data_IF_239616861945
#
_entry.id   IF_239616861945
#
_cell.length_a   1.000
_cell.length_b   1.000
_cell.length_c   1.000
_cell.angle_alpha   90.00
_cell.angle_beta   90.00
_cell.angle_gamma   90.00
#
_symmetry.space_group_name_H-M   'P 1'
#
loop_
_entity.id
_entity.type
_entity.pdbx_description
1 polymer ?
#
# COMPACT_ATOMS: atom_id res chain seq x y z
N UNK A 1 1.56 -15.04 -65.57
CA UNK A 1 1.22 -15.68 -64.27
C UNK A 1 2.55 -15.12 -63.40
N UNK A 2 3.70 -14.06 -63.53
CA UNK A 2 4.18 -13.79 -62.35
C UNK A 2 3.65 -11.80 -62.00
N UNK A 3 2.32 -11.53 -62.62
CA UNK A 3 2.28 -10.20 -62.21
C UNK A 3 0.90 -10.59 -61.13
N UNK A 4 0.79 -11.66 -61.39
CA UNK A 4 -0.42 -11.59 -60.18
C UNK A 4 -0.19 -11.97 -58.42
N UNK A 5 1.51 -12.21 -58.45
CA UNK A 5 2.31 -12.46 -57.11
C UNK A 5 2.53 -11.14 -56.79
N UNK A 6 3.07 -10.08 -57.82
CA UNK A 6 3.82 -9.02 -56.90
C UNK A 6 2.22 -8.41 -56.37
N UNK A 7 0.58 -8.29 -56.76
CA UNK A 7 -0.35 -7.77 -55.91
C UNK A 7 -0.52 -8.50 -54.40
N UNK A 8 0.04 -9.81 -54.58
CA UNK A 8 -0.19 -10.24 -52.93
C UNK A 8 0.76 -9.41 -52.31
N UNK A 9 1.89 -9.52 -52.21
CA UNK A 9 3.12 -8.99 -51.86
C UNK A 9 3.04 -7.85 -51.42
N UNK A 10 2.12 -6.92 -52.81
CA UNK A 10 1.73 -5.12 -52.42
C UNK A 10 0.99 -4.99 -51.08
N UNK A 11 -0.16 -5.52 -51.10
CA UNK A 11 -1.59 -6.07 -49.84
C UNK A 11 -0.62 -6.39 -48.76
N UNK A 12 -0.10 -7.25 -48.46
CA UNK A 12 0.23 -7.51 -47.16
C UNK A 12 1.53 -6.53 -46.27
N UNK A 13 2.22 -6.33 -47.37
CA UNK A 13 3.52 -5.06 -47.16
C UNK A 13 2.68 -3.76 -46.79
N UNK A 14 1.14 -3.74 -47.10
CA UNK A 14 0.34 -2.57 -46.69
C UNK A 14 -0.50 -2.48 -45.08
N UNK A 15 -0.49 -3.87 -45.01
CA UNK A 15 -1.48 -4.47 -43.27
C UNK A 15 -0.46 -4.35 -42.72
N UNK A 16 0.49 -5.04 -42.83
CA UNK A 16 1.69 -4.70 -41.73
C UNK A 16 2.14 -3.43 -40.90
N UNK A 17 2.22 -2.50 -42.34
CA UNK A 17 2.66 -0.88 -42.03
C UNK A 17 1.82 -0.25 -40.74
N UNK A 18 0.09 -0.65 -41.58
CA UNK A 18 -0.69 0.19 -40.88
C UNK A 18 -0.66 -0.01 -39.27
N UNK A 19 -0.61 -1.32 -38.65
CA UNK A 19 -1.17 -1.93 -37.50
C UNK A 19 0.14 -1.48 -36.48
N UNK A 20 1.22 -0.49 -36.84
CA UNK A 20 2.21 -0.54 -36.03
C UNK A 20 2.43 1.02 -35.55
N UNK A 21 2.12 1.89 -36.33
CA UNK A 21 2.55 3.04 -36.06
C UNK A 21 0.97 3.53 -35.15
N UNK A 22 -0.03 3.10 -35.37
CA UNK A 22 -1.54 3.41 -34.45
C UNK A 22 -1.10 3.19 -33.28
N UNK A 23 -0.85 1.78 -32.91
CA UNK A 23 -0.25 1.46 -31.84
C UNK A 23 0.88 1.82 -31.26
N UNK A 24 1.40 2.69 -31.58
CA UNK A 24 2.65 3.34 -31.00
C UNK A 24 2.41 5.08 -30.42
N UNK A 25 1.84 5.41 -31.26
CA UNK A 25 0.70 6.65 -31.64
C UNK A 25 0.02 6.64 -30.02
N UNK A 26 -0.94 5.65 -29.85
CA UNK A 26 -1.99 5.45 -28.78
C UNK A 26 -1.11 4.91 -27.64
N UNK A 27 -0.30 4.29 -27.90
CA UNK A 27 1.19 4.35 -26.51
C UNK A 27 1.62 5.96 -26.20
N UNK A 28 2.04 6.61 -27.32
CA UNK A 28 2.35 8.24 -26.76
C UNK A 28 1.56 8.88 -26.31
N UNK A 29 0.20 8.35 -27.07
CA UNK A 29 -0.46 9.30 -26.43
C UNK A 29 -1.48 9.38 -24.71
N UNK A 30 -1.16 7.71 -24.91
CA UNK A 30 -1.50 7.24 -23.01
C UNK A 30 -0.07 7.61 -22.22
N UNK A 31 0.90 7.41 -22.69
CA UNK A 31 2.11 8.18 -21.82
C UNK A 31 1.75 9.48 -21.75
N UNK A 32 1.94 10.49 -22.22
CA UNK A 32 1.39 12.31 -22.27
C UNK A 32 0.54 11.80 -21.49
N UNK A 33 -0.71 11.44 -21.74
CA UNK A 33 -1.79 12.16 -20.74
C UNK A 33 -1.74 11.51 -19.22
N UNK A 34 -0.81 10.11 -19.10
CA UNK A 34 -0.61 10.02 -17.96
C UNK A 34 -0.01 10.56 -16.81
N UNK A 35 1.22 10.69 -17.30
CA UNK A 35 2.24 12.31 -17.65
C UNK A 35 1.62 12.92 -16.82
N UNK A 36 0.65 13.93 -17.95
CA UNK A 36 0.23 15.43 -17.30
C UNK A 36 -0.67 15.21 -16.37
N UNK A 37 -1.30 14.31 -15.92
CA UNK A 37 -2.44 13.16 -15.03
C UNK A 37 -1.61 13.12 -13.31
N UNK A 38 -0.25 12.43 -13.92
CA UNK A 38 0.56 12.78 -12.38
C UNK A 38 1.34 14.00 -11.93
N UNK A 39 1.50 14.52 -13.32
CA UNK A 39 2.19 16.10 -13.27
C UNK A 39 0.65 17.20 -12.63
N UNK A 40 -0.53 17.35 -12.93
CA UNK A 40 -1.50 18.20 -12.41
C UNK A 40 -1.57 17.32 -10.86
N UNK A 41 -1.64 16.05 -10.86
CA UNK A 41 -1.81 15.57 -9.23
C UNK A 41 -0.99 15.98 -8.14
N UNK A 42 0.20 16.48 -8.41
CA UNK A 42 1.49 16.22 -7.83
C UNK A 42 1.20 18.17 -7.72
N UNK A 43 1.00 18.83 -8.60
CA UNK A 43 1.00 20.24 -8.83
C UNK A 43 -0.19 20.61 -7.39
N UNK A 44 -1.36 19.94 -7.61
CA UNK A 44 -2.73 20.56 -6.32
C UNK A 44 -2.52 19.67 -5.21
N UNK A 45 -1.57 18.87 -4.89
CA UNK A 45 -1.52 17.95 -3.93
C UNK A 45 -2.76 17.22 -3.53
N UNK A 46 -3.16 16.71 -4.57
CA UNK A 46 -4.28 16.21 -4.66
C UNK A 46 -4.50 14.78 -4.67
N UNK A 47 -3.13 14.30 -3.92
CA UNK A 47 -3.18 12.72 -3.80
C UNK A 47 -3.83 12.27 -2.37
N UNK A 48 -3.15 13.62 -1.54
CA UNK A 48 -3.38 13.41 0.09
C UNK A 48 -5.35 13.49 -0.04
N UNK A 49 -5.92 14.40 -0.78
CA UNK A 49 -7.75 14.62 -1.13
C UNK A 49 -8.14 13.19 -1.76
N UNK A 50 -7.61 13.24 -2.58
CA UNK A 50 -8.16 11.82 -3.00
C UNK A 50 -8.02 10.38 -2.57
N UNK A 51 -6.90 10.17 -1.66
CA UNK A 51 -6.86 9.37 -0.59
C UNK A 51 -7.52 9.01 0.73
N UNK A 52 -8.09 10.61 1.33
CA UNK A 52 -9.11 10.81 2.08
C UNK A 52 -10.19 10.69 1.58
N UNK A 53 -10.76 11.30 0.44
CA UNK A 53 -11.93 11.00 -0.09
C UNK A 53 -12.21 9.46 -0.22
N UNK A 54 -11.36 8.42 -1.14
CA UNK A 54 -11.55 7.52 -1.33
C UNK A 54 -11.84 6.26 0.12
N UNK A 55 -10.58 6.73 1.06
CA UNK A 55 -11.05 6.37 2.65
C UNK A 55 -11.99 6.64 3.27
N UNK A 56 -12.76 7.74 3.04
CA UNK A 56 -13.92 7.61 3.43
C UNK A 56 -14.76 7.40 2.92
N UNK A 57 -15.08 7.48 1.62
CA UNK A 57 -16.10 6.72 0.80
C UNK A 57 -16.20 5.10 0.89
N UNK A 58 -14.98 4.54 0.98
CA UNK A 58 -15.03 3.19 1.36
C UNK A 58 -15.69 2.85 2.53
N UNK A 59 -15.14 3.47 3.64
CA UNK A 59 -16.30 3.42 4.73
C UNK A 59 -17.07 3.92 5.32
N UNK A 60 -17.54 4.79 4.00
CA UNK A 60 -19.22 5.07 4.11
C UNK A 60 -19.64 3.97 3.57
N UNK A 61 -19.47 3.61 2.49
CA UNK A 61 -19.95 2.59 1.78
C UNK A 61 -19.66 0.65 2.22
N UNK A 62 -18.76 1.05 3.51
CA UNK A 62 -18.81 -0.33 4.41
C UNK A 62 -19.80 -0.39 5.29
N UNK A 63 -20.02 0.96 5.69
CA UNK A 63 -21.08 1.26 6.64
C UNK A 63 -22.81 1.46 5.84
N UNK A 64 -22.90 1.24 4.60
CA UNK A 64 -24.19 1.45 4.02
C UNK A 64 -24.03 -0.02 3.71
N UNK A 65 -23.54 -0.70 3.53
CA UNK A 65 -23.67 -2.31 2.62
C UNK A 65 -23.68 -3.17 3.98
N UNK A 66 -22.73 -2.56 5.33
CA UNK A 66 -22.47 -3.81 6.37
C UNK A 66 -21.56 -4.74 5.64
N UNK A 67 -20.75 -4.52 4.66
CA UNK A 67 -20.14 -5.68 4.21
C UNK A 67 -18.90 -4.94 4.79
N UNK A 68 -18.02 -6.25 5.57
CA UNK A 68 -16.50 -6.53 6.28
C UNK A 68 -15.30 -5.84 5.03
N UNK A 69 -15.45 -6.38 4.03
CA UNK A 69 -14.72 -6.02 3.11
C UNK A 69 -14.33 -4.47 2.64
N UNK A 70 -15.19 -3.84 2.49
CA UNK A 70 -14.82 -2.15 2.45
C UNK A 70 -14.10 -1.89 3.77
N UNK A 71 -14.22 -1.64 4.81
CA UNK A 71 -13.54 -1.49 5.55
C UNK A 71 -11.97 -1.44 6.04
N UNK A 72 -11.71 -2.51 5.21
CA UNK A 72 -10.31 -2.67 4.78
C UNK A 72 -9.66 -1.45 4.17
N UNK A 73 -9.74 -1.76 3.39
CA UNK A 73 -9.74 -0.61 2.11
C UNK A 73 -9.66 1.10 2.64
N UNK A 74 -10.50 1.36 3.58
CA UNK A 74 -10.75 2.77 4.05
C UNK A 74 -10.30 2.71 5.22
N UNK A 75 -10.03 2.02 5.82
CA UNK A 75 -8.59 2.28 7.00
C UNK A 75 -7.05 2.62 6.56
N UNK A 76 -6.94 1.54 5.81
CA UNK A 76 -5.78 1.88 5.22
C UNK A 76 -5.94 3.28 4.65
N UNK A 77 -6.40 3.55 3.77
CA UNK A 77 -6.40 4.89 2.81
C UNK A 77 -6.58 6.03 3.93
N UNK A 78 -7.62 5.91 4.71
CA UNK A 78 -7.73 6.77 6.05
C UNK A 78 -6.32 6.97 6.95
N UNK A 79 -5.74 5.68 6.93
CA UNK A 79 -4.39 6.15 7.70
C UNK A 79 -3.35 6.56 6.93
N UNK A 80 -3.25 6.43 5.67
CA UNK A 80 -1.78 6.75 4.77
C UNK A 80 -2.32 8.14 4.69
N UNK A 81 -3.68 8.52 4.51
CA UNK A 81 -3.94 9.96 4.13
C UNK A 81 -4.13 10.75 5.65
N UNK A 82 -4.10 10.40 6.36
CA UNK A 82 -4.06 10.55 7.63
C UNK A 82 -2.72 10.99 8.22
N UNK A 83 -1.57 10.37 7.95
CA UNK A 83 -0.38 10.06 8.19
C UNK A 83 0.73 11.27 7.37
N UNK A 84 -0.04 11.12 6.02
CA UNK A 84 0.59 12.43 4.96
C UNK A 84 0.41 13.81 5.23
N UNK A 85 -1.10 14.12 5.57
CA UNK A 85 -1.57 14.83 6.24
C UNK A 85 -0.80 15.64 7.52
N UNK A 86 -0.71 14.53 8.61
CA UNK A 86 0.42 14.96 9.39
C UNK A 86 1.70 15.24 9.00
N UNK A 87 2.27 14.74 8.45
CA UNK A 87 4.03 15.01 8.22
C UNK A 87 3.78 16.78 7.01
N UNK A 88 2.88 16.90 6.14
CA UNK A 88 2.67 18.00 5.53
C UNK A 88 2.26 19.06 6.33
N UNK A 89 1.39 18.84 7.39
CA UNK A 89 0.93 20.17 8.47
C UNK A 89 2.25 20.67 9.17
N UNK A 90 3.32 20.01 8.80
CA UNK A 90 4.45 20.81 9.73
C UNK A 90 4.98 20.33 11.28
N UNK A 91 3.74 19.27 11.59
CA UNK A 91 3.54 19.30 12.62
C UNK A 91 4.73 18.13 13.62
N UNK A 92 5.33 17.44 12.23
CA UNK A 92 6.65 16.31 12.65
C UNK A 92 7.63 17.43 12.55
N UNK A 93 8.03 17.69 14.13
CA UNK A 93 9.51 18.56 14.26
C UNK A 93 10.65 18.19 13.60
N UNK A 94 10.97 17.13 12.13
CA UNK A 94 11.92 16.87 12.14
C UNK A 94 11.28 15.48 11.01
N UNK A 95 12.49 14.62 9.98
CA UNK A 95 12.47 13.31 9.57
C UNK A 95 12.15 12.41 10.30
N UNK A 96 13.18 12.10 11.65
CA UNK A 96 13.40 11.45 12.78
C UNK A 96 11.35 10.89 13.09
N UNK A 97 10.80 12.12 13.07
CA UNK A 97 9.91 12.14 13.72
C UNK A 97 8.29 11.61 12.84
N UNK A 98 8.40 12.37 11.89
CA UNK A 98 7.73 11.94 10.30
C UNK A 98 7.11 10.54 10.33
N UNK A 99 8.41 9.74 10.08
CA UNK A 99 8.21 8.44 10.25
C UNK A 99 7.86 7.95 11.21
N UNK A 100 7.67 8.55 12.57
CA UNK A 100 7.13 7.98 14.10
C UNK A 100 5.24 8.43 13.92
N UNK A 101 5.11 9.49 13.28
CA UNK A 101 3.98 10.63 13.50
C UNK A 101 2.96 9.11 12.20
N UNK A 102 3.99 9.48 11.16
CA UNK A 102 3.12 8.16 10.00
C UNK A 102 2.47 6.83 10.32
N UNK A 103 3.77 6.20 11.22
CA UNK A 103 3.46 4.84 11.27
C UNK A 103 2.22 4.81 12.59
N UNK A 104 2.11 6.02 13.49
CA UNK A 104 1.01 5.60 14.85
C UNK A 104 -0.48 6.55 14.08
N UNK A 105 -0.29 6.96 12.41
CA UNK A 105 -1.30 7.71 11.52
C UNK A 105 -1.90 6.68 11.17
N UNK A 106 -0.64 5.20 10.44
CA UNK A 106 -1.35 4.51 9.87
C UNK A 106 -2.04 2.87 10.95
N UNK A 107 -1.39 2.77 11.98
CA UNK A 107 -1.85 2.14 13.38
C UNK A 107 -2.82 2.85 13.63
N UNK A 108 -3.52 3.92 13.51
CA UNK A 108 -5.19 4.21 13.53
C UNK A 108 -5.48 3.90 12.43
N UNK A 109 -5.17 4.00 11.53
CA UNK A 109 -6.02 3.81 10.18
C UNK A 109 -6.54 2.23 10.41
N UNK A 110 -5.37 1.12 10.81
CA UNK A 110 -5.79 -0.69 11.14
C UNK A 110 -6.76 -0.39 12.36
N UNK A 111 -6.91 0.10 13.32
CA UNK A 111 -7.15 -0.03 14.27
C UNK A 111 -8.68 0.60 14.34
N UNK A 112 -8.93 1.20 13.53
CA UNK A 112 -10.39 1.80 13.20
C UNK A 112 -11.00 0.63 12.24
N UNK A 113 -10.34 0.02 11.56
CA UNK A 113 -10.69 -1.48 10.53
C UNK A 113 -11.53 -2.27 11.49
N UNK A 114 -10.61 -2.64 13.17
CA UNK A 114 -11.11 -3.46 13.78
C UNK A 114 -12.37 -2.74 14.58
N UNK A 115 -12.31 -1.42 14.68
CA UNK A 115 -13.47 -0.77 15.85
C UNK A 115 -14.62 -0.42 15.05
N UNK A 116 -14.63 -0.03 13.48
CA UNK A 116 -15.81 0.22 12.95
C UNK A 116 -16.48 -1.78 12.32
N UNK A 117 -15.33 -2.70 12.24
CA UNK A 117 -16.43 -4.18 11.94
C UNK A 117 -16.68 -4.47 13.41
N UNK A 118 -16.45 -4.19 14.22
CA UNK A 118 -17.06 -4.57 15.38
C UNK A 118 -18.55 -3.95 15.71
N UNK A 119 -18.32 -2.77 15.45
CA UNK A 119 -19.49 -1.75 15.65
C UNK A 119 -20.36 -2.05 14.73
N UNK A 120 -20.48 -2.01 13.03
CA UNK A 120 -21.18 -2.22 11.96
C UNK A 120 -21.92 -3.75 11.52
N UNK A 121 -20.44 -4.49 12.36
CA UNK A 121 -20.60 -6.08 11.26
C UNK A 121 -20.73 -7.29 12.43
N UNK A 122 -21.85 -8.06 12.10
CA UNK A 122 -21.78 -9.14 12.75
C UNK A 122 -20.70 -9.71 13.29
N UNK A 123 -19.25 -10.09 12.11
CA UNK A 123 -18.13 -10.33 12.37
C UNK A 123 -16.92 -9.74 12.82
N UNK A 124 -16.61 -9.39 14.06
CA UNK A 124 -15.51 -8.53 14.09
C UNK A 124 -14.49 -9.16 13.79
N UNK A 125 -13.52 -8.50 12.70
CA UNK A 125 -12.13 -8.79 12.22
C UNK A 125 -10.97 -8.39 13.69
N UNK A 126 -10.52 -9.23 14.39
CA UNK A 126 -9.30 -8.77 15.22
C UNK A 126 -8.23 -8.75 14.63
N UNK A 127 -8.04 -9.37 13.54
CA UNK A 127 -6.85 -9.65 13.03
C UNK A 127 -5.91 -8.44 12.41
N UNK A 128 -6.65 -7.34 12.25
CA UNK A 128 -6.10 -6.17 12.19
C UNK A 128 -5.50 -5.27 12.86
N UNK A 129 -5.66 -5.61 14.13
CA UNK A 129 -5.17 -5.19 15.47
C UNK A 129 -3.66 -5.34 15.59
N UNK A 130 -3.42 -6.62 14.99
CA UNK A 130 -2.33 -7.31 15.62
C UNK A 130 -1.20 -6.54 14.27
N UNK A 131 -1.13 -6.35 13.18
CA UNK A 131 -0.53 -5.53 12.57
C UNK A 131 0.11 -3.96 12.84
N UNK A 132 -1.57 -3.46 13.08
CA UNK A 132 -2.13 -2.28 13.87
C UNK A 132 -1.30 -1.74 15.29
N UNK A 133 -1.09 -2.81 16.09
CA UNK A 133 -0.31 -3.05 17.26
C UNK A 133 1.06 -2.76 17.31
N UNK A 134 1.61 -3.80 16.26
CA UNK A 134 2.86 -3.77 16.54
C UNK A 134 3.33 -2.65 15.43
N UNK A 135 2.41 -1.79 14.85
CA UNK A 135 3.20 -0.05 13.67
C UNK A 135 2.55 0.94 14.99
N UNK A 136 1.89 0.77 15.77
CA UNK A 136 1.80 1.32 17.00
C UNK A 136 2.99 1.46 17.83
N UNK A 137 3.64 0.34 17.91
CA UNK A 137 4.79 -0.24 19.36
C UNK A 137 5.70 0.46 18.35
N UNK A 138 5.95 0.19 17.08
CA UNK A 138 7.13 0.73 16.69
C UNK A 138 7.45 2.11 16.55
N UNK A 139 6.39 2.97 15.59
CA UNK A 139 6.03 4.29 15.77
C UNK A 139 6.22 4.84 17.06
N UNK A 140 5.44 4.53 18.23
CA UNK A 140 5.41 4.78 19.71
C UNK A 140 7.06 4.66 19.96
N UNK A 141 8.17 3.57 19.95
CA UNK A 141 9.05 3.50 20.73
C UNK A 141 10.04 4.35 19.51
N UNK A 142 10.04 4.81 17.88
CA UNK A 142 10.65 5.69 17.58
C UNK A 142 10.23 7.12 18.11
N UNK A 143 8.79 7.40 18.41
CA UNK A 143 8.74 8.32 18.93
C UNK A 143 9.85 8.78 20.75
N UNK A 144 9.87 7.85 21.16
CA UNK A 144 10.88 7.78 22.40
C UNK A 144 12.29 7.94 21.67
N UNK A 145 12.39 7.90 20.87
CA UNK A 145 14.55 8.76 20.09
C UNK A 145 14.96 7.17 19.93
N UNK A 146 16.15 7.51 20.99
CA UNK A 146 17.60 6.53 21.82
C UNK A 146 17.04 5.33 21.89
N UNK A 147 15.69 5.47 23.38
CA UNK A 147 15.66 4.50 23.82
C UNK A 147 14.80 3.78 23.72
N UNK A 148 13.96 3.79 22.52
CA UNK A 148 12.89 3.16 21.73
C UNK A 148 13.93 2.17 20.71
N UNK A 149 14.53 2.86 20.32
CA UNK A 149 15.91 2.32 19.06
C UNK A 149 16.47 1.27 19.89
N UNK A 150 17.42 1.66 21.10
CA UNK A 150 17.49 0.83 22.14
C UNK A 150 16.64 -0.87 22.54
N UNK A 151 15.25 -0.82 22.39
CA UNK A 151 14.51 -1.77 22.83
C UNK A 151 14.27 -2.44 21.68
N UNK A 152 13.96 -1.85 20.42
CA UNK A 152 14.03 -2.00 19.19
C UNK A 152 15.02 -3.19 18.79
N UNK A 153 16.47 -2.45 18.51
CA UNK A 153 16.88 -3.42 18.55
C UNK A 153 17.56 -4.72 19.01
N UNK A 154 17.37 -4.36 20.61
CA UNK A 154 17.43 -5.79 21.48
C UNK A 154 16.05 -6.88 20.93
N UNK A 155 15.36 -6.33 20.22
CA UNK A 155 13.51 -7.05 20.02
C UNK A 155 14.13 -7.55 18.77
N UNK A 156 15.36 -7.18 17.84
CA UNK A 156 14.98 -7.66 16.57
C UNK A 156 16.50 -8.70 16.93
N UNK A 157 17.23 -9.31 18.12
CA UNK A 157 17.47 -10.49 18.12
C UNK A 157 16.68 -11.63 18.74
N UNK A 158 15.70 -11.16 18.72
CA UNK A 158 14.44 -12.75 19.30
C UNK A 158 14.22 -13.45 18.09
N UNK A 159 14.49 -12.94 16.78
CA UNK A 159 13.60 -13.49 15.58
C UNK A 159 15.07 -14.72 15.24
N UNK A 160 16.12 -13.84 15.11
CA UNK A 160 17.61 -15.09 15.11
C UNK A 160 17.55 -16.05 16.11
N UNK A 161 17.03 -15.60 17.33
CA UNK A 161 16.89 -16.90 18.27
C UNK A 161 16.09 -17.66 18.35
N UNK A 162 14.45 -16.87 17.80
CA UNK A 162 13.69 -17.84 17.78
C UNK A 162 13.95 -19.35 16.61
N UNK A 163 14.88 -18.43 15.62
CA UNK A 163 15.06 -19.41 14.41
C UNK A 163 16.63 -20.65 14.72
N UNK A 164 17.22 -20.06 15.83
CA UNK A 164 18.10 -20.96 15.91
C UNK A 164 17.48 -22.26 17.23
N UNK A 165 17.02 -21.85 18.00
CA UNK A 165 15.54 -22.48 19.06
C UNK A 165 15.24 -24.04 17.64
N UNK A 166 14.68 -23.00 17.09
CA UNK A 166 13.89 -23.90 15.64
C UNK A 166 14.58 -24.99 15.20
N UNK A 167 15.51 -24.22 14.65
CA UNK A 167 16.84 -25.17 13.93
C UNK A 167 17.24 -26.38 15.09
N UNK A 168 17.56 -26.03 16.20
CA UNK A 168 17.99 -26.84 17.03
C UNK A 168 16.55 -28.59 17.49
N UNK A 169 15.69 -27.80 17.84
CA UNK A 169 14.45 -28.31 18.01
C UNK A 169 14.02 -29.44 16.61
N UNK A 170 14.55 -29.09 15.55
CA UNK A 170 14.55 -29.98 14.15
C UNK A 170 15.50 -31.03 14.28
N UNK A 171 16.63 -30.65 14.29
CA UNK A 171 17.62 -31.34 14.49
C UNK A 171 17.45 -32.81 15.42
N UNK A 172 16.91 -32.29 16.59
CA UNK A 172 17.00 -32.92 17.58
C UNK A 172 15.91 -33.97 17.55
N UNK A 173 15.08 -33.25 16.85
CA UNK A 173 13.50 -34.61 16.29
C UNK A 173 14.30 -35.40 15.46
N UNK A 174 14.65 -34.79 14.17
CA UNK A 174 15.20 -35.45 13.20
C UNK A 174 16.34 -36.89 13.15
N UNK A 175 16.83 -36.47 14.48
CA UNK A 175 17.81 -37.87 14.95
C UNK A 175 16.93 -38.81 15.66
N UNK A 176 15.93 -38.29 16.31
CA UNK A 176 15.14 -39.19 16.84
C UNK A 176 13.57 -40.02 16.23
N UNK A 177 13.49 -39.77 15.10
CA UNK A 177 12.65 -40.70 14.19
C UNK A 177 13.44 -41.56 13.18
#
# INVERSE_FOLDING_TARGET
>A
MQSHVDQSNQYESQAEQSGNGQQQLIGGIILIVAGIILMLGQLFNLGVWVLLMLGVGFTAAGIATKHVGWFIPGGILNGIGLGVLLIESGIAGGEAIEGSIFLLAFALGWASISLFTRIFSPKALLWPLIPGGIMAFIGGALLLGEVGLGILSTLNYLWPLLLVIGGIIILVRSRRG
#
